data_IF_363703889406
#
_entry.id   IF_363703889406
#
_cell.length_a   1.000
_cell.length_b   1.000
_cell.length_c   1.000
_cell.angle_alpha   90.00
_cell.angle_beta   90.00
_cell.angle_gamma   90.00
#
_symmetry.space_group_name_H-M   'P 1'
#
loop_
_entity.id
_entity.type
_entity.pdbx_description
1 polymer ?
#
# COMPACT_ATOMS: atom_id res chain seq x y z
N UNK A 1 -3.22 18.05 -19.76
CA UNK A 1 -3.23 19.27 -18.58
C UNK A 1 -1.63 19.56 -18.77
N UNK A 2 -1.08 20.78 -18.02
CA UNK A 2 0.07 21.13 -17.66
C UNK A 2 0.46 20.17 -16.10
N UNK A 3 1.46 19.72 -15.67
CA UNK A 3 1.90 19.39 -14.19
C UNK A 3 1.73 20.70 -13.13
N UNK A 4 1.36 20.67 -12.31
CA UNK A 4 1.35 21.59 -11.24
C UNK A 4 2.89 22.70 -11.01
N UNK A 5 2.69 23.38 -10.75
CA UNK A 5 4.29 23.99 -11.32
C UNK A 5 5.02 23.86 -9.71
N UNK A 6 4.35 23.45 -8.40
CA UNK A 6 5.34 22.85 -7.46
C UNK A 6 5.75 21.26 -7.91
N UNK A 7 5.13 20.80 -8.19
CA UNK A 7 5.23 19.15 -8.80
C UNK A 7 5.93 19.47 -9.89
N UNK A 8 6.10 20.16 -10.86
CA UNK A 8 7.42 20.04 -11.69
C UNK A 8 8.61 20.84 -11.42
N UNK A 9 8.96 21.86 -10.26
CA UNK A 9 9.45 21.62 -9.78
C UNK A 9 10.88 21.25 -8.83
N UNK A 10 9.70 19.98 -8.11
CA UNK A 10 10.33 18.90 -7.38
C UNK A 10 10.57 17.78 -8.21
N UNK A 11 9.77 17.88 -9.70
CA UNK A 11 10.03 16.79 -10.57
C UNK A 11 12.01 16.88 -11.05
N UNK A 12 12.16 18.39 -11.43
CA UNK A 12 13.64 18.23 -12.20
C UNK A 12 13.85 18.79 -10.84
N UNK A 13 13.93 19.18 -9.58
CA UNK A 13 14.87 19.11 -8.36
C UNK A 13 14.96 17.43 -7.88
N UNK A 14 14.33 16.71 -8.00
CA UNK A 14 14.37 15.08 -6.96
C UNK A 14 14.75 14.15 -8.19
N UNK A 15 14.20 14.19 -9.28
CA UNK A 15 13.93 13.33 -10.35
C UNK A 15 14.82 13.60 -11.46
N UNK A 16 15.83 14.56 -11.37
CA UNK A 16 17.03 14.84 -12.64
C UNK A 16 17.47 13.59 -12.82
N UNK A 17 17.73 12.74 -11.98
CA UNK A 17 18.87 11.88 -12.58
C UNK A 17 17.91 10.63 -13.59
N UNK A 18 16.48 10.88 -13.50
CA UNK A 18 16.01 9.96 -14.46
C UNK A 18 15.38 10.63 -15.77
N UNK A 19 15.66 12.20 -15.71
CA UNK A 19 15.44 13.23 -16.92
C UNK A 19 15.75 14.29 -16.48
N UNK A 20 15.78 15.72 -17.87
CA UNK A 20 15.81 16.64 -17.83
C UNK A 20 14.81 17.91 -17.57
N UNK A 21 13.86 17.02 -17.92
CA UNK A 21 12.59 17.97 -18.33
C UNK A 21 11.54 16.72 -18.11
N UNK A 22 10.21 17.06 -17.86
CA UNK A 22 8.82 16.60 -17.09
C UNK A 22 7.48 16.89 -18.09
N UNK A 23 6.78 16.36 -18.83
CA UNK A 23 5.34 16.36 -19.31
C UNK A 23 4.50 15.48 -18.70
N UNK A 24 3.16 16.03 -19.12
CA UNK A 24 1.92 15.43 -17.99
C UNK A 24 1.31 14.66 -18.98
N UNK A 25 1.04 13.20 -18.79
CA UNK A 25 0.30 12.12 -19.49
C UNK A 25 -0.83 11.91 -18.32
N UNK A 26 -1.91 12.66 -19.06
CA UNK A 26 -3.13 12.54 -17.61
C UNK A 26 -2.65 13.09 -16.37
N UNK A 27 -3.67 12.36 -15.40
CA UNK A 27 -3.96 13.02 -14.23
C UNK A 27 -2.79 12.95 -13.59
N UNK A 28 -2.11 12.04 -13.33
CA UNK A 28 -0.95 11.55 -12.21
C UNK A 28 0.48 11.11 -12.78
N UNK A 29 0.66 10.61 -14.54
CA UNK A 29 1.70 10.47 -14.67
C UNK A 29 2.33 11.48 -15.46
N UNK A 30 3.90 11.72 -15.13
CA UNK A 30 4.62 12.29 -15.71
C UNK A 30 5.39 11.69 -16.32
N UNK A 31 5.83 12.12 -17.23
CA UNK A 31 6.80 11.38 -18.20
C UNK A 31 8.66 12.45 -18.63
N UNK A 32 8.98 11.24 -17.84
CA UNK A 32 10.68 11.83 -17.90
C UNK A 32 11.14 11.91 -19.37
N UNK A 33 12.07 12.91 -19.74
CA UNK A 33 12.53 13.17 -21.54
C UNK A 33 14.06 13.26 -21.02
N UNK A 34 15.34 12.79 -21.64
CA UNK A 34 14.65 11.93 -23.06
C UNK A 34 14.63 10.67 -22.77
N UNK A 35 14.58 10.28 -21.08
CA UNK A 35 14.70 8.75 -21.06
C UNK A 35 13.16 7.86 -21.49
N UNK A 36 12.05 8.88 -21.73
CA UNK A 36 11.15 8.40 -21.82
C UNK A 36 10.38 6.82 -20.29
N UNK A 37 11.26 7.59 -19.51
CA UNK A 37 10.10 6.79 -18.25
C UNK A 37 9.42 7.70 -17.96
N UNK A 38 7.98 6.74 -17.22
CA UNK A 38 7.00 7.35 -17.01
C UNK A 38 6.77 7.09 -15.14
N UNK A 39 6.57 8.02 -14.75
CA UNK A 39 6.78 8.80 -13.36
C UNK A 39 5.09 8.28 -13.06
N UNK A 40 4.60 7.97 -11.87
CA UNK A 40 3.49 8.35 -11.09
C UNK A 40 4.07 9.56 -10.31
N UNK A 41 3.06 10.75 -10.33
CA UNK A 41 3.30 11.74 -9.54
C UNK A 41 2.42 12.78 -9.09
N UNK A 42 2.32 12.64 -7.69
CA UNK A 42 0.94 13.05 -7.33
C UNK A 42 1.76 14.35 -5.91
N UNK A 43 1.09 15.57 -6.22
CA UNK A 43 0.85 16.77 -4.97
C UNK A 43 -0.18 16.71 -4.47
N UNK A 44 -0.45 16.54 -3.00
CA UNK A 44 -1.73 16.85 -1.95
C UNK A 44 -1.92 17.82 -0.83
N UNK A 45 -2.74 18.15 -0.02
CA UNK A 45 -3.29 18.71 0.71
C UNK A 45 -3.30 17.74 2.18
N UNK A 46 -3.25 16.49 1.81
CA UNK A 46 -3.38 15.44 2.80
C UNK A 46 -1.99 14.76 2.91
N UNK A 47 -1.56 15.72 3.70
CA UNK A 47 -0.36 15.69 4.03
C UNK A 47 0.28 14.31 4.42
N UNK A 48 -0.76 14.12 5.51
CA UNK A 48 -0.13 12.68 6.65
C UNK A 48 -0.11 11.51 5.69
N UNK A 49 -1.25 11.45 5.26
CA UNK A 49 -1.69 10.32 4.20
C UNK A 49 -0.68 10.27 3.20
N UNK A 50 -0.40 11.33 2.35
CA UNK A 50 0.31 11.41 1.22
C UNK A 50 2.14 10.85 2.11
N UNK A 51 2.37 11.17 2.62
CA UNK A 51 3.74 10.78 3.44
C UNK A 51 3.46 9.57 4.15
N UNK A 52 2.50 9.50 4.65
CA UNK A 52 2.47 7.43 5.52
C UNK A 52 2.59 6.62 4.12
N UNK A 53 1.69 7.06 3.16
CA UNK A 53 1.28 6.11 1.54
C UNK A 53 3.20 5.66 1.20
N UNK A 54 3.77 7.16 1.54
CA UNK A 54 5.71 7.06 0.63
C UNK A 54 5.69 6.17 1.45
N UNK A 55 6.03 6.29 2.86
CA UNK A 55 6.42 5.10 4.34
C UNK A 55 6.32 4.14 4.19
N UNK A 56 5.02 3.39 3.56
CA UNK A 56 4.32 2.34 3.20
C UNK A 56 5.51 1.67 2.32
N UNK A 57 5.15 2.40 1.30
CA UNK A 57 5.71 2.16 0.08
C UNK A 57 7.52 1.63 0.23
N UNK A 58 8.73 2.49 0.86
CA UNK A 58 9.91 2.32 1.10
C UNK A 58 9.91 0.87 1.99
N UNK A 59 8.96 0.90 2.98
CA UNK A 59 9.11 -0.24 3.96
C UNK A 59 8.66 -1.86 3.35
N UNK A 60 7.54 -1.90 2.67
CA UNK A 60 7.30 -2.78 2.02
C UNK A 60 8.41 -3.87 0.25
N UNK A 61 8.78 -1.87 0.19
CA UNK A 61 10.71 -2.53 -1.38
C UNK A 61 11.52 -2.90 -0.56
N UNK A 62 12.31 -1.88 0.91
CA UNK A 62 13.02 -2.71 1.62
C UNK A 62 12.86 -4.26 2.43
N UNK A 63 11.67 -4.99 2.42
CA UNK A 63 11.49 -6.22 3.23
C UNK A 63 12.18 -7.12 2.70
N UNK A 64 11.68 -6.24 0.58
CA UNK A 64 11.55 -7.59 -0.60
C UNK A 64 13.41 -7.42 -0.67
N UNK A 65 13.87 -6.18 -0.74
CA UNK A 65 15.44 -6.24 -1.42
C UNK A 65 16.41 -6.41 -0.97
N UNK A 66 16.37 -7.46 0.06
CA UNK A 66 17.48 -8.46 1.02
C UNK A 66 18.61 -8.82 0.15
N UNK A 67 18.79 -8.75 -1.05
CA UNK A 67 19.64 -9.46 -1.83
C UNK A 67 20.44 -8.02 -2.71
N UNK A 68 21.61 -8.29 -3.35
CA UNK A 68 22.41 -7.45 -4.38
C UNK A 68 21.50 -6.72 -5.77
N UNK A 69 20.91 -7.60 -5.80
CA UNK A 69 20.41 -7.63 -7.21
C UNK A 69 18.62 -7.25 -7.02
N UNK A 70 18.30 -5.59 -6.86
CA UNK A 70 17.28 -5.03 -7.30
C UNK A 70 16.57 -5.45 -8.83
N UNK A 71 15.83 -6.21 -8.77
CA UNK A 71 15.45 -6.36 -9.77
C UNK A 71 14.95 -5.35 -10.61
N UNK A 72 14.61 -5.38 -11.91
CA UNK A 72 14.37 -4.22 -12.21
C UNK A 72 12.99 -3.76 -12.23
N UNK A 73 12.00 -3.01 -11.83
CA UNK A 73 10.82 -1.91 -11.99
C UNK A 73 9.44 -2.67 -12.41
N UNK A 74 9.66 -3.37 -13.09
CA UNK A 74 9.03 -4.78 -13.41
C UNK A 74 9.00 -5.53 -12.95
N UNK A 75 10.06 -6.14 -11.65
CA UNK A 75 9.96 -7.43 -11.36
C UNK A 75 9.59 -7.05 -9.55
N UNK A 76 9.49 -6.07 -9.40
CA UNK A 76 9.49 -5.85 -7.70
C UNK A 76 7.53 -5.75 -8.01
N UNK A 77 7.43 -5.99 -6.06
CA UNK A 77 6.02 -6.38 -6.21
C UNK A 77 5.23 -4.83 -5.48
N UNK A 78 6.19 -3.99 -5.51
CA UNK A 78 6.32 -2.41 -5.00
C UNK A 78 6.65 -1.53 -5.89
N UNK A 79 5.46 -0.58 -6.14
CA UNK A 79 6.49 0.65 -7.41
C UNK A 79 7.64 1.01 -6.25
N UNK A 80 8.67 1.52 -6.96
CA UNK A 80 10.15 2.08 -6.02
C UNK A 80 9.62 3.37 -5.47
N UNK A 81 9.77 4.62 -4.87
CA UNK A 81 9.90 5.55 -4.36
C UNK A 81 11.01 6.60 -4.32
N UNK A 82 10.71 7.07 -5.75
CA UNK A 82 11.89 7.82 -6.10
C UNK A 82 12.18 9.64 -5.30
N UNK A 83 10.69 9.90 -4.80
CA UNK A 83 10.73 11.30 -4.07
C UNK A 83 9.58 11.33 -3.23
N UNK A 84 9.69 11.47 -1.81
CA UNK A 84 8.67 12.03 -1.00
C UNK A 84 9.02 13.34 -0.40
N UNK A 85 7.95 13.19 0.36
CA UNK A 85 8.39 14.98 0.75
C UNK A 85 7.18 16.37 1.16
N UNK A 86 7.30 17.24 1.58
CA UNK A 86 6.52 18.98 2.17
C UNK A 86 7.08 19.52 0.61
N UNK A 87 6.56 20.00 -0.37
CA UNK A 87 6.64 21.19 -0.90
C UNK A 87 6.29 22.28 -0.12
N UNK A 88 7.15 23.69 -0.59
CA UNK A 88 7.32 24.73 -0.22
C UNK A 88 5.75 25.75 0.22
N UNK A 89 5.13 25.11 -0.61
CA UNK A 89 3.63 25.69 -0.51
C UNK A 89 3.06 25.13 0.80
N UNK A 90 3.39 23.95 1.59
CA UNK A 90 3.08 23.18 2.64
C UNK A 90 1.96 21.62 2.12
N UNK A 91 2.25 21.33 0.65
CA UNK A 91 1.43 20.31 0.14
C UNK A 91 2.12 18.84 0.56
N UNK A 92 2.55 18.11 0.46
CA UNK A 92 2.81 17.06 0.41
C UNK A 92 2.90 16.38 -1.16
N UNK A 93 4.09 15.75 -1.78
CA UNK A 93 4.48 14.59 -2.72
C UNK A 93 4.91 13.43 -2.95
N UNK A 94 4.46 12.55 -3.68
CA UNK A 94 4.80 11.17 -3.77
C UNK A 94 5.21 10.95 -5.43
N UNK A 95 6.53 10.63 -5.40
CA UNK A 95 6.77 10.03 -6.96
C UNK A 95 7.17 8.83 -6.77
N UNK A 96 6.52 8.18 -7.87
CA UNK A 96 7.42 6.56 -7.78
C UNK A 96 7.21 5.94 -9.06
N UNK A 97 7.75 4.94 -9.23
CA UNK A 97 7.29 3.97 -10.70
C UNK A 97 6.25 4.09 -11.23
N UNK A 98 5.83 5.01 -11.98
CA UNK A 98 4.20 4.31 -12.63
C UNK A 98 3.96 2.64 -13.50
N UNK A 99 3.03 2.14 -12.94
CA UNK A 99 2.80 1.11 -12.85
C UNK A 99 1.40 1.35 -13.79
N UNK A 100 1.32 0.43 -15.12
CA UNK A 100 0.51 0.24 -16.55
C UNK A 100 -0.48 -1.13 -15.46
N UNK A 101 -1.52 -0.65 -14.76
CA UNK A 101 -2.04 -1.70 -14.37
C UNK A 101 -3.65 -1.86 -14.93
N UNK A 102 -3.80 -3.66 -15.18
CA UNK A 102 -4.70 -4.29 -14.92
C UNK A 102 -5.11 -4.69 -13.79
N UNK A 103 -6.87 -4.53 -13.37
CA UNK A 103 -6.96 -5.04 -12.23
C UNK A 103 -7.15 -6.33 -11.93
N UNK A 104 -6.92 -7.09 -12.88
CA UNK A 104 -7.19 -8.59 -12.67
C UNK A 104 -5.80 -9.11 -12.67
N UNK A 105 -5.82 -10.01 -11.62
CA UNK A 105 -4.15 -11.24 -11.39
C UNK A 105 -4.88 -12.57 -11.93
N UNK A 106 -4.14 -12.79 -13.35
CA UNK A 106 -4.50 -14.21 -13.72
C UNK A 106 -4.06 -15.20 -12.81
N UNK A 107 -4.25 -16.34 -12.67
CA UNK A 107 -4.15 -17.88 -12.30
C UNK A 107 -2.19 -17.90 -11.34
N UNK A 108 -1.19 -17.83 -12.81
CA UNK A 108 -0.47 -17.79 -12.97
C UNK A 108 0.40 -16.55 -11.77
N UNK A 109 -0.04 -15.37 -12.40
CA UNK A 109 -0.10 -14.27 -11.08
C UNK A 109 -0.18 -13.95 -9.67
N UNK A 110 -1.48 -15.15 -9.56
CA UNK A 110 -1.93 -15.13 -8.65
C UNK A 110 -0.90 -15.40 -7.25
N UNK A 111 -0.35 -16.81 -8.35
CA UNK A 111 0.67 -17.79 -7.36
C UNK A 111 1.82 -16.75 -7.28
N UNK A 112 2.81 -16.03 -8.20
CA UNK A 112 3.39 -15.22 -8.08
C UNK A 112 2.91 -14.18 -6.88
N UNK A 113 2.21 -13.47 -6.92
CA UNK A 113 1.69 -12.60 -5.75
C UNK A 113 1.52 -13.52 -4.47
N UNK A 114 0.65 -14.86 -4.40
CA UNK A 114 1.27 -15.42 -3.03
C UNK A 114 2.45 -15.66 -2.75
N UNK A 115 3.48 -16.26 -3.11
CA UNK A 115 4.48 -16.03 -3.12
C UNK A 115 5.33 -15.16 -2.41
N UNK A 116 5.44 -14.10 -3.09
CA UNK A 116 6.28 -12.68 -3.16
C UNK A 116 5.46 -11.61 -1.72
N UNK A 117 4.37 -12.22 -1.61
CA UNK A 117 3.55 -11.65 -0.33
C UNK A 117 4.10 -11.98 0.97
N UNK A 118 3.92 -13.74 0.66
CA UNK A 118 4.72 -14.35 2.18
C UNK A 118 6.24 -14.20 2.58
N UNK A 119 6.58 -13.98 1.09
CA UNK A 119 8.70 -13.68 1.57
C UNK A 119 8.25 -12.17 2.01
N UNK A 120 7.83 -11.31 1.30
CA UNK A 120 7.50 -9.85 2.34
C UNK A 120 7.07 -9.89 3.66
N UNK A 121 5.76 -10.36 3.99
CA UNK A 121 5.47 -10.71 5.61
C UNK A 121 6.75 -11.47 6.41
N UNK A 122 7.13 -12.12 5.80
CA UNK A 122 8.87 -13.12 6.60
C UNK A 122 9.64 -12.39 7.11
N UNK A 123 10.15 -11.33 6.10
CA UNK A 123 11.01 -10.45 6.16
C UNK A 123 10.70 -8.88 6.52
N UNK A 124 9.46 -8.59 6.33
CA UNK A 124 9.33 -7.49 6.89
C UNK A 124 8.34 -7.53 8.43
N UNK A 125 9.43 -7.68 9.20
CA UNK A 125 9.27 -7.99 11.12
C UNK A 125 10.09 -6.66 11.76
N UNK A 126 9.60 -6.00 12.32
CA UNK A 126 10.03 -5.41 12.87
C UNK A 126 11.19 -5.61 13.84
N UNK A 127 12.54 -4.99 13.79
CA UNK A 127 13.64 -5.40 14.29
C UNK A 127 13.75 -5.53 16.23
N UNK A 128 12.92 -4.95 16.72
CA UNK A 128 12.59 -4.76 18.39
C UNK A 128 11.06 -5.59 18.73
N UNK A 129 10.14 -6.35 18.01
CA UNK A 129 9.28 -7.26 17.37
C UNK A 129 7.95 -6.36 17.84
N UNK A 130 7.96 -5.69 17.52
CA UNK A 130 6.47 -4.76 18.22
C UNK A 130 5.94 -4.27 16.91
N UNK A 131 4.41 -4.07 17.41
CA UNK A 131 3.23 -3.82 16.09
C UNK A 131 3.17 -2.47 15.93
N UNK A 132 2.83 -1.74 14.71
CA UNK A 132 2.83 -0.37 14.91
C UNK A 132 3.82 -0.13 13.29
N UNK A 133 3.73 1.15 13.08
CA UNK A 133 4.29 2.05 12.16
C UNK A 133 4.77 3.29 12.57
N UNK A 134 6.06 4.19 12.15
CA UNK A 134 6.61 5.11 12.29
C UNK A 134 5.69 6.02 12.32
N UNK A 135 4.98 6.27 11.41
CA UNK A 135 3.99 7.53 10.97
C UNK A 135 2.91 6.61 10.78
N UNK A 136 1.29 7.48 10.91
CA UNK A 136 0.14 7.31 10.74
C UNK A 136 0.07 6.76 9.35
N UNK A 137 -1.05 5.85 8.85
CA UNK A 137 -0.89 5.20 7.70
C UNK A 137 -2.79 5.53 7.67
N UNK A 138 -3.49 5.08 6.09
CA UNK A 138 -5.07 5.55 5.97
C UNK A 138 -5.22 4.10 5.41
N UNK A 139 -6.21 3.90 5.95
CA UNK A 139 -7.43 2.91 5.05
C UNK A 139 -7.94 3.22 4.20
N UNK A 140 -8.32 3.96 3.20
CA UNK A 140 -9.19 4.80 2.20
C UNK A 140 -8.56 6.14 2.79
N UNK A 141 -10.00 6.46 3.31
CA UNK A 141 -10.06 7.75 3.88
C UNK A 141 -10.14 7.68 5.84
N UNK A 142 -9.54 7.02 6.49
CA UNK A 142 -9.45 6.28 7.94
C UNK A 142 -8.35 6.48 8.23
N UNK A 143 -7.39 7.08 8.81
CA UNK A 143 -6.63 7.47 9.87
C UNK A 143 -6.62 5.92 10.61
N UNK A 144 -5.18 5.83 10.56
CA UNK A 144 -5.20 4.25 11.38
C UNK A 144 -3.92 5.05 12.43
N UNK A 145 -3.98 4.42 13.62
CA UNK A 145 -3.62 4.87 14.92
C UNK A 145 -2.29 3.54 14.60
N UNK A 146 -1.01 4.06 14.67
CA UNK A 146 0.35 2.93 14.51
C UNK A 146 0.69 3.53 15.47
N UNK A 147 0.80 3.42 16.73
CA UNK A 147 1.77 3.77 18.29
C UNK A 147 2.14 2.72 18.42
N UNK A 148 3.26 2.34 18.68
CA UNK A 148 4.14 1.25 18.51
C UNK A 148 3.75 0.60 19.89
N UNK A 149 3.11 -0.89 19.54
CA UNK A 149 2.76 -2.20 20.84
C UNK A 149 3.55 -3.23 20.75
N UNK A 150 3.82 -3.76 21.94
CA UNK A 150 4.69 -4.92 22.31
C UNK A 150 3.04 -6.48 22.28
N UNK A 151 2.13 -5.65 21.95
CA UNK A 151 1.04 -7.19 22.07
C UNK A 151 0.01 -7.13 20.87
N UNK A 152 -0.06 -7.60 20.22
CA UNK A 152 -0.70 -8.59 19.06
C UNK A 152 -2.00 -8.17 19.23
N UNK A 153 -2.56 -8.82 19.96
CA UNK A 153 -4.02 -8.90 20.32
C UNK A 153 -4.88 -7.21 21.08
N UNK A 154 -3.89 -7.05 21.84
CA UNK A 154 -3.85 -5.24 22.35
C UNK A 154 -4.04 -4.30 20.81
N UNK A 155 -3.19 -4.67 20.25
CA UNK A 155 -3.30 -3.53 19.09
C UNK A 155 -4.49 -3.61 18.58
N UNK A 156 -4.65 -4.89 17.81
CA UNK A 156 -5.74 -4.66 17.30
C UNK A 156 -7.00 -4.54 17.56
N UNK A 157 -7.05 -4.91 18.67
CA UNK A 157 -8.36 -4.74 19.81
C UNK A 157 -8.57 -3.12 20.09
N UNK A 158 -7.86 -2.90 20.24
CA UNK A 158 -7.34 -0.70 20.86
C UNK A 158 -7.31 0.01 19.61
N UNK A 159 -6.37 -0.79 18.72
CA UNK A 159 -6.30 0.72 18.01
C UNK A 159 -6.50 0.33 16.15
N UNK A 160 -7.06 -0.72 16.74
CA UNK A 160 -8.21 -1.36 14.99
C UNK A 160 -9.66 -1.65 15.01
N UNK A 161 -10.32 -2.16 15.43
CA UNK A 161 -11.44 -2.57 16.35
C UNK A 161 -12.09 -1.28 16.96
N UNK A 162 -11.05 -1.14 17.74
CA UNK A 162 -12.28 -0.16 19.09
C UNK A 162 -12.03 1.27 18.32
N UNK A 163 -10.81 1.85 17.55
CA UNK A 163 -10.86 3.52 17.36
C UNK A 163 -12.13 3.39 16.19
N UNK A 164 -12.45 2.33 15.52
CA UNK A 164 -13.51 2.20 14.61
C UNK A 164 -15.07 2.52 15.43
N UNK A 165 -15.12 1.12 16.18
CA UNK A 165 -16.17 1.39 17.65
C UNK A 165 -16.17 3.16 18.32
N UNK A 166 -15.42 3.55 18.81
CA UNK A 166 -15.11 4.83 19.10
C UNK A 166 -15.60 6.18 18.11
N UNK A 167 -15.54 5.56 16.99
CA UNK A 167 -16.01 6.68 15.67
C UNK A 167 -17.14 6.86 15.44
N UNK A 168 -17.60 5.16 15.52
CA UNK A 168 -18.74 4.78 14.97
C UNK A 168 -19.82 5.47 15.95
N UNK A 169 -19.42 5.56 17.48
CA UNK A 169 -20.39 5.72 18.58
C UNK A 169 -20.38 7.26 18.85
N UNK A 170 -19.32 8.02 18.35
CA UNK A 170 -19.03 9.67 18.85
C UNK A 170 -20.26 10.26 17.93
N UNK A 171 -20.26 9.22 16.69
CA UNK A 171 -21.11 9.81 15.07
C UNK A 171 -22.55 9.44 15.05
N UNK A 172 -23.14 9.69 16.26
CA UNK A 172 -24.57 8.89 15.92
C UNK A 172 -25.54 9.76 15.54
N UNK A 173 -25.36 10.72 14.25
CA UNK A 173 -26.03 11.29 13.74
C UNK A 173 -25.68 11.70 11.87
N UNK A 174 -24.53 10.80 11.27
CA UNK A 174 -23.94 11.08 10.12
C UNK A 174 -23.86 10.91 9.13
N UNK A 175 -24.11 11.33 8.18
CA UNK A 175 -24.02 11.63 6.67
C UNK A 175 -22.59 11.33 5.68
N UNK A 176 -21.82 11.51 6.63
CA UNK A 176 -19.67 11.11 6.45
C UNK A 176 -19.65 9.64 6.59
N UNK A 177 -20.47 9.08 7.62
CA UNK A 177 -20.22 7.39 7.73
C UNK A 177 -21.02 6.60 6.24
N UNK A 178 -22.44 7.31 5.65
CA UNK A 178 -22.92 7.13 4.61
C UNK A 178 -22.17 7.49 2.85
N UNK A 179 -21.56 8.70 3.02
CA UNK A 179 -20.71 9.00 2.00
C UNK A 179 -19.08 8.13 2.43
N UNK A 180 -18.51 7.83 3.51
CA UNK A 180 -17.74 6.66 3.59
C UNK A 180 -17.90 5.21 3.25
N UNK A 181 -19.32 4.88 3.12
CA UNK A 181 -19.59 3.44 2.57
C UNK A 181 -20.01 3.79 1.44
N UNK A 182 -20.21 4.97 0.67
CA UNK A 182 -20.72 5.33 -0.78
C UNK A 182 -18.69 4.51 -1.13
N UNK A 183 -17.84 5.56 -0.54
CA UNK A 183 -16.45 5.91 -0.68
C UNK A 183 -15.74 4.36 -0.81
N UNK A 184 -16.17 3.52 0.04
CA UNK A 184 -15.43 2.16 0.21
C UNK A 184 -16.18 1.11 -0.67
N UNK A 185 -17.51 1.12 -1.18
CA UNK A 185 -18.07 0.41 -1.60
C UNK A 185 -17.15 0.04 -3.24
N UNK A 186 -16.49 1.41 -3.71
CA UNK A 186 -15.69 1.40 -4.86
C UNK A 186 -14.26 1.15 -5.31
N UNK A 187 -14.05 0.97 -3.83
CA UNK A 187 -12.21 0.74 -3.96
C UNK A 187 -11.74 -0.81 -4.47
N UNK A 188 -11.11 -1.03 -5.35
CA UNK A 188 -10.51 -2.49 -6.21
C UNK A 188 -9.52 -2.56 -5.02
N UNK A 189 -8.95 -3.95 -4.67
CA UNK A 189 -7.97 -4.15 -3.69
C UNK A 189 -6.69 -3.63 -4.26
N UNK A 190 -5.55 -2.88 -3.22
CA UNK A 190 -4.71 -2.08 -3.84
C UNK A 190 -3.70 -2.80 -4.62
N UNK A 191 -4.06 -3.75 -6.09
CA UNK A 191 -2.99 -5.02 -6.33
C UNK A 191 -3.80 -5.12 -7.79
N UNK A 192 -2.28 -5.21 -8.68
CA UNK A 192 -2.98 -5.27 -10.00
C UNK A 192 -1.95 -6.44 -10.82
N UNK A 193 -2.06 -6.24 -11.91
CA UNK A 193 -1.14 -7.04 -12.67
C UNK A 193 -0.56 -5.82 -13.92
N UNK A 194 0.93 -5.29 -13.69
CA UNK A 194 1.31 -4.81 -14.79
C UNK A 194 1.10 -5.13 -15.98
N UNK A 195 0.86 -4.50 -17.08
CA UNK A 195 0.38 -4.98 -18.64
C UNK A 195 1.66 -5.48 -19.39
N UNK A 196 2.87 -4.85 -19.11
CA UNK A 196 3.98 -4.75 -20.08
C UNK A 196 4.75 -6.55 -19.48
N UNK A 197 4.21 -6.77 -18.41
CA UNK A 197 5.24 -8.04 -17.85
C UNK A 197 4.40 -8.79 -17.14
N UNK A 198 2.68 -9.08 -17.17
CA UNK A 198 2.19 -9.99 -16.32
C UNK A 198 2.33 -9.84 -14.72
N UNK A 199 3.93 -9.16 -14.13
CA UNK A 199 4.00 -9.68 -12.79
C UNK A 199 2.77 -8.71 -11.86
N UNK A 200 2.53 -9.22 -11.12
CA UNK A 200 1.35 -8.35 -9.33
C UNK A 200 2.58 -7.64 -8.95
N UNK A 201 1.46 -6.49 -9.02
CA UNK A 201 1.99 -5.26 -7.81
C UNK A 201 1.47 -4.95 -6.83
N UNK A 202 1.24 -4.50 -5.48
CA UNK A 202 0.69 -3.63 -4.76
C UNK A 202 0.95 -2.31 -4.39
N UNK A 203 0.41 -2.00 -3.41
CA UNK A 203 0.56 -0.59 -3.34
C UNK A 203 -0.31 -0.01 -1.85
N UNK A 204 0.05 1.17 -1.54
CA UNK A 204 -0.74 1.78 -0.57
C UNK A 204 -0.31 1.41 0.73
N UNK A 205 -0.84 1.60 1.83
CA UNK A 205 -1.20 1.84 3.39
C UNK A 205 -0.63 0.42 4.25
N UNK A 206 0.48 0.64 4.97
CA UNK A 206 1.11 -0.88 5.71
C UNK A 206 1.53 0.01 6.88
N UNK A 207 1.22 -0.84 7.68
CA UNK A 207 1.83 -1.56 9.07
C UNK A 207 2.58 -2.72 9.65
N UNK A 208 3.26 -2.97 10.91
CA UNK A 208 4.13 -3.70 11.52
C UNK A 208 2.84 -4.84 12.05
N UNK A 209 2.45 -5.95 11.55
CA UNK A 209 1.55 -6.33 11.99
C UNK A 209 1.39 -7.98 11.89
N UNK A 210 -0.17 -8.81 12.41
CA UNK A 210 -0.18 -10.42 11.45
C UNK A 210 0.30 -10.23 10.97
N UNK A 211 0.20 -11.17 9.90
CA UNK A 211 0.20 -11.58 8.68
C UNK A 211 -0.84 -11.83 8.20
N UNK A 212 -1.63 -12.28 9.05
CA UNK A 212 -3.12 -12.96 8.41
C UNK A 212 -3.98 -12.11 8.49
N UNK A 213 -3.64 -10.28 9.17
CA UNK A 213 -4.79 -9.37 9.28
C UNK A 213 -4.89 -8.99 7.82
N UNK A 214 -3.78 -9.30 6.58
CA UNK A 214 -3.83 -8.96 5.20
C UNK A 214 -4.41 -9.71 4.51
N UNK A 215 -4.52 -11.19 5.12
CA UNK A 215 -5.14 -12.61 4.31
C UNK A 215 -6.49 -12.02 4.51
N UNK A 216 -6.97 -11.52 5.53
CA UNK A 216 -8.61 -11.39 5.87
C UNK A 216 -9.09 -10.42 4.94
N UNK A 217 -8.90 -9.22 4.95
CA UNK A 217 -8.74 -8.18 3.61
C UNK A 217 -8.52 -9.03 2.59
N UNK A 218 -7.85 -9.72 2.12
CA UNK A 218 -7.67 -10.40 0.94
C UNK A 218 -8.54 -11.21 0.68
N UNK A 219 -9.13 -12.04 1.28
CA UNK A 219 -10.62 -12.75 1.18
C UNK A 219 -12.05 -12.10 1.48
N UNK A 220 -11.96 -10.87 1.86
CA UNK A 220 -13.13 -10.12 1.74
C UNK A 220 -13.39 -9.44 0.50
N UNK A 221 -12.07 -8.78 -0.21
CA UNK A 221 -12.29 -7.99 -1.29
C UNK A 221 -11.56 -9.11 -2.37
N UNK A 222 -12.96 -9.46 -3.07
CA UNK A 222 -12.91 -10.61 -4.30
C UNK A 222 -12.16 -10.24 -5.31
N UNK A 223 -11.66 -11.48 -5.97
CA UNK A 223 -10.19 -11.11 -6.96
C UNK A 223 -9.16 -12.26 -6.47
N UNK A 224 -8.76 -12.96 -5.37
CA UNK A 224 -7.70 -13.95 -5.19
C UNK A 224 -8.30 -15.54 -4.77
N UNK A 225 -8.20 -16.18 -5.44
CA UNK A 225 -8.39 -17.27 -5.73
C UNK A 225 -7.48 -18.13 -4.77
N UNK A 226 -7.91 -19.53 -4.77
CA UNK A 226 -7.08 -20.76 -4.27
C UNK A 226 -5.84 -21.38 -4.57
N UNK A 227 -5.66 -20.38 -5.61
CA UNK A 227 -4.05 -20.72 -6.26
C UNK A 227 -3.29 -19.38 -5.57
N UNK A 228 -3.63 -18.19 -4.82
CA UNK A 228 -2.51 -17.63 -3.81
C UNK A 228 -3.21 -17.88 -2.69
N UNK A 229 -3.79 -18.36 -2.28
CA UNK A 229 -3.73 -18.47 -0.77
C UNK A 229 -2.68 -19.63 -0.43
N UNK A 230 -3.15 -20.97 -1.81
CA UNK A 230 -2.15 -22.09 -1.75
C UNK A 230 -0.28 -21.90 -1.30
N UNK A 231 -0.09 -21.14 -3.09
CA UNK A 231 1.52 -20.17 -3.20
C UNK A 231 1.60 -19.61 -1.89
N UNK A 232 0.67 -18.93 -1.23
CA UNK A 232 0.95 -18.11 0.24
C UNK A 232 1.65 -18.58 1.26
N UNK A 233 0.94 -20.43 1.49
CA UNK A 233 0.77 -21.10 2.76
C UNK A 233 2.38 -22.07 2.46
N UNK A 234 2.54 -22.40 1.34
CA UNK A 234 4.01 -22.72 1.00
C UNK A 234 5.23 -22.35 1.72
N UNK A 235 5.22 -21.00 1.51
CA UNK A 235 5.98 -20.24 2.39
C UNK A 235 5.98 -19.66 3.57
N UNK A 236 4.34 -19.40 3.97
CA UNK A 236 4.44 -18.72 5.13
C UNK A 236 3.13 -20.38 6.09
N UNK A 237 3.49 -21.12 6.57
CA UNK A 237 2.73 -21.57 6.97
C UNK A 237 1.34 -21.42 7.91
N UNK A 238 0.14 -22.08 7.97
CA UNK A 238 -1.11 -21.72 9.02
C UNK A 238 -0.83 -21.51 10.22
N UNK A 239 -0.91 -20.43 11.41
CA UNK A 239 -0.89 -20.80 12.30
C UNK A 239 -2.12 -21.35 12.94
N UNK A 240 -1.61 -22.61 13.40
CA UNK A 240 -2.82 -23.65 13.84
C UNK A 240 -3.05 -23.11 15.48
N UNK A 241 -4.26 -23.65 16.30
CA UNK A 241 -5.46 -23.76 15.83
C UNK A 241 -6.28 -22.97 14.98
N UNK A 242 -6.08 -21.90 15.45
CA UNK A 242 -7.20 -20.44 15.29
C UNK A 242 -7.47 -19.79 14.02
N UNK A 243 -6.39 -20.65 13.21
CA UNK A 243 -6.62 -19.36 11.67
C UNK A 243 -7.82 -18.91 11.19
N UNK A 244 -8.84 -19.70 10.62
CA UNK A 244 -9.71 -19.73 10.35
C UNK A 244 -10.54 -18.81 11.19
N UNK A 245 -10.68 -18.52 12.53
CA UNK A 245 -11.25 -17.63 13.58
C UNK A 245 -10.71 -16.35 13.29
N UNK A 246 -9.43 -16.25 13.20
CA UNK A 246 -8.66 -15.06 13.43
C UNK A 246 -9.08 -14.51 11.87
N UNK A 247 -8.89 -15.41 10.60
CA UNK A 247 -9.28 -14.77 9.31
C UNK A 247 -10.77 -13.64 9.36
N UNK A 248 -11.89 -14.80 9.92
CA UNK A 248 -13.09 -14.12 10.19
C UNK A 248 -12.29 -12.67 11.01
N UNK A 249 -11.86 -12.57 12.38
CA UNK A 249 -11.70 -11.05 12.62
C UNK A 249 -11.41 -10.43 12.45
N UNK A 250 -10.24 -10.65 11.14
CA UNK A 250 -9.61 -9.55 10.48
C UNK A 250 -10.46 -9.13 9.53
N UNK A 251 -11.05 -9.75 8.96
CA UNK A 251 -12.19 -9.86 7.76
C UNK A 251 -13.31 -8.59 8.38
N UNK A 252 -13.42 -8.41 9.75
CA UNK A 252 -14.64 -7.66 10.10
C UNK A 252 -14.06 -6.17 10.21
N UNK A 253 -12.76 -6.04 10.39
CA UNK A 253 -12.22 -4.31 10.30
C UNK A 253 -12.80 -3.98 9.30
N UNK A 254 -13.35 -4.61 7.85
CA UNK A 254 -12.61 -4.19 6.61
C UNK A 254 -14.53 -4.17 6.56
N UNK A 255 -15.42 -4.62 7.44
CA UNK A 255 -16.81 -4.31 6.82
C UNK A 255 -17.81 -3.34 7.62
#
# INVERSE_FOLDING_TARGET
>A
MALDKALESILRSKCSHLGTSFTSRGASCALAQPSGLALFAKIDSSVEQTLGEAESLKAMGAALSSGSDKGGAEERLTPEVHASGKSQDGRAYLITDYLDLRPSINKSGQKVLGRRLAEMHKRGVNEDGRFGFDVATYCGVTRQDNSWNTSWPKFWADQRIGDLVNRIHADQNDNELKDLEKQMRGKSGNAGTVNNTGNPAIFDSSYYGHNEAELGMMNMFGGFTQDFFEAYHEVMPKTEPYYDERLRLYELYHQ
#
